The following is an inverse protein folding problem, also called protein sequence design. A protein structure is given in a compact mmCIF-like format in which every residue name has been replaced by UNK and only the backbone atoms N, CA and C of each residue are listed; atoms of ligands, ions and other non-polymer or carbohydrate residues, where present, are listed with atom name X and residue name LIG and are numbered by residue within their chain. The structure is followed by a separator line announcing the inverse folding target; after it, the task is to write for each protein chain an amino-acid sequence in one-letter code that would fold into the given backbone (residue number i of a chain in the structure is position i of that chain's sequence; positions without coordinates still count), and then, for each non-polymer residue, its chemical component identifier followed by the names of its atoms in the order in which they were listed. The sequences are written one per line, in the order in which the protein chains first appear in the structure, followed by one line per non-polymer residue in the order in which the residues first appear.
data_IF_928155216266
#
_entry.id   IF_928155216266
#
_cell.length_a   1.000
_cell.length_b   1.000
_cell.length_c   1.000
_cell.angle_alpha   90.00
_cell.angle_beta   90.00
_cell.angle_gamma   90.00
#
_symmetry.space_group_name_H-M   'P 1'
#
loop_
_entity.id
_entity.type
_entity.pdbx_description
1 polymer ?
#
# COMPACT_ATOMS: atom_id res chain seq x y z
N UNK A 1 97.31 84.20 -112.43
CA UNK A 1 96.63 82.79 -112.34
C UNK A 1 96.76 82.37 -111.06
N UNK A 2 97.50 82.34 -109.69
CA UNK A 2 97.23 81.58 -108.45
C UNK A 2 96.43 81.91 -107.80
N UNK A 3 95.69 83.41 -107.74
CA UNK A 3 95.35 83.99 -106.91
C UNK A 3 93.61 84.23 -107.32
N UNK A 4 93.17 83.80 -108.64
CA UNK A 4 92.36 83.28 -108.97
C UNK A 4 91.54 82.38 -108.14
N UNK A 5 92.25 81.08 -108.46
CA UNK A 5 91.52 80.32 -108.41
C UNK A 5 91.61 79.99 -106.25
N UNK A 6 92.41 80.56 -106.04
CA UNK A 6 92.08 80.81 -104.28
C UNK A 6 91.20 81.34 -104.18
N UNK A 7 90.21 82.39 -104.73
CA UNK A 7 89.36 83.16 -104.28
C UNK A 7 87.73 82.49 -104.72
N UNK A 8 87.85 81.67 -105.87
CA UNK A 8 87.04 80.29 -106.25
C UNK A 8 86.78 79.09 -104.68
N UNK A 9 87.69 79.14 -104.64
CA UNK A 9 88.05 78.20 -103.17
C UNK A 9 87.14 78.43 -101.97
N UNK A 10 87.54 79.85 -101.19
CA UNK A 10 87.44 80.27 -100.46
C UNK A 10 85.39 79.98 -99.58
N UNK A 11 84.42 80.32 -100.71
CA UNK A 11 82.82 80.15 -100.53
C UNK A 11 83.00 78.01 -100.26
N UNK A 12 83.36 77.16 -100.85
CA UNK A 12 83.36 75.88 -100.59
C UNK A 12 84.08 75.62 -99.06
N UNK A 13 85.17 76.48 -98.72
CA UNK A 13 85.84 75.91 -97.09
C UNK A 13 84.96 76.62 -96.01
N UNK A 14 83.94 77.84 -96.16
CA UNK A 14 83.31 78.11 -95.30
C UNK A 14 82.19 77.79 -95.22
N UNK A 15 81.51 77.11 -96.27
CA UNK A 15 80.60 76.19 -96.43
C UNK A 15 81.16 74.72 -95.66
N UNK A 16 82.04 74.43 -96.28
CA UNK A 16 82.33 73.21 -95.45
C UNK A 16 82.67 73.14 -93.70
N UNK A 17 82.82 74.46 -93.76
CA UNK A 17 83.21 74.62 -91.80
C UNK A 17 81.75 74.90 -91.07
N UNK A 18 80.87 75.81 -91.79
CA UNK A 18 79.75 75.62 -91.36
C UNK A 18 78.88 73.97 -91.53
N UNK A 19 79.21 73.77 -92.27
CA UNK A 19 78.67 71.65 -92.49
C UNK A 19 79.09 71.00 -91.22
N UNK A 20 80.57 70.98 -91.30
CA UNK A 20 81.25 70.98 -89.90
C UNK A 20 81.21 71.33 -88.47
N UNK A 21 80.64 72.73 -88.47
CA UNK A 21 80.03 73.31 -86.80
C UNK A 21 78.91 72.74 -86.83
N UNK A 22 77.99 72.60 -88.15
CA UNK A 22 76.39 72.15 -87.94
C UNK A 22 76.49 70.57 -87.20
N UNK A 23 76.97 69.63 -88.00
CA UNK A 23 77.67 68.56 -87.39
C UNK A 23 78.27 68.50 -86.30
N UNK A 24 79.18 69.23 -85.83
CA UNK A 24 79.40 69.09 -84.26
C UNK A 24 78.37 69.36 -83.36
N UNK A 25 77.73 70.63 -83.34
CA UNK A 25 76.42 70.78 -82.59
C UNK A 25 75.59 69.79 -82.87
N UNK A 26 74.84 69.32 -83.91
CA UNK A 26 73.95 67.87 -83.85
C UNK A 26 74.67 66.81 -82.99
N UNK A 27 75.62 66.84 -82.79
CA UNK A 27 76.58 65.68 -81.85
C UNK A 27 76.40 65.97 -80.72
N UNK A 28 76.68 66.87 -80.89
CA UNK A 28 76.97 67.85 -79.09
C UNK A 28 75.09 67.73 -78.52
N UNK A 29 74.47 67.61 -79.11
CA UNK A 29 73.08 68.05 -78.80
C UNK A 29 72.05 66.33 -78.74
N UNK A 30 73.20 65.32 -79.88
CA UNK A 30 72.85 64.06 -79.45
C UNK A 30 73.25 63.49 -78.10
N UNK A 31 74.60 64.27 -77.73
CA UNK A 31 75.58 63.30 -76.57
C UNK A 31 74.67 64.35 -75.26
N UNK A 32 73.74 65.38 -75.41
CA UNK A 32 73.34 65.82 -74.61
C UNK A 32 72.12 64.87 -74.53
N UNK A 33 70.93 64.77 -75.41
CA UNK A 33 70.00 63.81 -75.46
C UNK A 33 70.52 62.80 -74.79
N UNK A 34 71.29 61.82 -75.13
CA UNK A 34 71.96 60.76 -74.76
C UNK A 34 72.05 60.95 -73.24
N UNK A 35 72.69 62.07 -72.77
CA UNK A 35 72.93 62.22 -71.09
C UNK A 35 71.69 62.09 -70.72
N UNK A 36 70.33 62.88 -70.67
CA UNK A 36 69.38 63.13 -70.30
C UNK A 36 68.79 61.76 -70.40
N UNK A 37 68.65 61.20 -71.30
CA UNK A 37 68.24 59.85 -71.52
C UNK A 37 68.84 58.79 -70.58
N UNK A 38 70.10 58.48 -70.40
CA UNK A 38 71.08 58.26 -69.11
C UNK A 38 70.72 58.38 -67.78
N UNK A 39 70.12 59.41 -67.69
CA UNK A 39 70.01 60.08 -66.03
C UNK A 39 67.88 59.92 -65.97
N UNK A 40 67.62 59.75 -67.03
CA UNK A 40 66.04 59.32 -66.90
C UNK A 40 66.00 57.93 -66.74
N UNK A 41 66.51 56.85 -67.13
CA UNK A 41 66.74 55.37 -66.78
C UNK A 41 68.10 55.12 -65.40
N UNK A 42 68.61 55.72 -65.10
CA UNK A 42 69.17 55.82 -64.69
C UNK A 42 68.06 56.15 -62.74
N UNK A 43 67.55 57.27 -62.72
CA UNK A 43 66.48 57.43 -61.98
C UNK A 43 65.40 56.39 -62.13
N UNK A 44 64.73 55.95 -63.00
CA UNK A 44 63.81 54.98 -62.97
C UNK A 44 64.31 53.30 -62.56
N UNK A 45 65.94 53.25 -63.16
CA UNK A 45 66.62 52.22 -62.19
C UNK A 45 66.73 51.84 -61.01
N UNK A 46 67.00 53.47 -59.97
CA UNK A 46 66.72 53.57 -58.50
C UNK A 46 65.09 53.41 -58.07
N UNK A 47 64.05 53.95 -58.78
CA UNK A 47 63.01 53.81 -58.04
C UNK A 47 62.29 52.09 -58.19
N UNK A 48 63.07 51.48 -59.42
CA UNK A 48 62.96 50.07 -59.26
C UNK A 48 63.35 50.03 -58.22
N UNK A 49 64.50 49.58 -58.27
CA UNK A 49 65.33 49.36 -56.95
C UNK A 49 64.43 49.23 -55.62
N UNK A 50 64.42 50.89 -55.39
CA UNK A 50 63.64 51.11 -54.51
C UNK A 50 62.07 50.63 -54.11
N UNK A 51 61.70 50.29 -55.41
CA UNK A 51 60.13 49.61 -55.09
C UNK A 51 60.55 47.81 -54.84
N UNK A 52 61.51 47.52 -55.49
CA UNK A 52 61.52 46.24 -55.39
C UNK A 52 62.11 45.79 -53.82
N UNK A 53 62.64 46.98 -53.01
CA UNK A 53 63.58 46.75 -51.56
C UNK A 53 62.53 47.05 -51.29
N UNK A 54 60.95 47.88 -51.30
CA UNK A 54 59.86 47.81 -50.36
C UNK A 54 59.24 46.74 -50.54
N UNK A 55 58.77 45.74 -51.75
CA UNK A 55 58.68 44.74 -51.45
C UNK A 55 58.96 43.66 -51.00
N UNK A 56 60.17 43.58 -51.04
CA UNK A 56 60.91 42.19 -50.39
C UNK A 56 60.46 42.36 -48.92
N UNK A 57 61.22 43.80 -48.58
CA UNK A 57 60.24 44.35 -47.11
C UNK A 57 59.05 43.37 -46.69
N UNK A 58 58.56 43.92 -47.83
CA UNK A 58 56.38 43.28 -47.27
C UNK A 58 56.67 42.04 -47.39
N UNK A 59 57.10 41.25 -48.41
CA UNK A 59 57.00 39.73 -48.29
C UNK A 59 57.72 39.34 -47.11
N UNK A 60 59.04 39.64 -46.24
CA UNK A 60 59.88 39.20 -45.55
C UNK A 60 58.84 39.39 -43.93
N UNK A 61 58.00 40.75 -44.12
CA UNK A 61 57.48 40.93 -42.72
C UNK A 61 55.65 40.03 -43.36
N UNK A 62 55.24 40.32 -44.22
CA UNK A 62 54.23 39.03 -44.40
C UNK A 62 54.12 37.57 -44.00
N UNK A 63 55.66 37.46 -44.37
CA UNK A 63 56.21 35.89 -43.95
C UNK A 63 56.00 35.52 -42.21
N UNK A 64 57.09 36.97 -41.85
CA UNK A 64 57.04 36.46 -40.22
C UNK A 64 55.71 37.12 -39.61
N UNK A 65 54.66 37.67 -40.29
CA UNK A 65 53.39 37.45 -39.70
C UNK A 65 52.63 36.40 -40.02
N UNK A 66 52.68 35.71 -41.13
CA UNK A 66 52.25 33.87 -40.88
C UNK A 66 52.84 33.39 -40.47
N UNK A 67 54.33 33.34 -40.22
CA UNK A 67 55.13 32.14 -39.02
C UNK A 67 54.48 32.64 -37.44
N UNK A 68 54.03 33.89 -37.22
CA UNK A 68 53.87 34.56 -35.95
C UNK A 68 52.28 33.67 -35.75
N UNK A 69 51.69 34.01 -36.64
CA UNK A 69 50.09 32.97 -36.33
C UNK A 69 50.37 31.69 -35.89
N UNK A 70 49.97 31.93 -34.75
CA UNK A 70 50.05 30.05 -33.98
C UNK A 70 48.62 29.48 -34.48
N UNK A 71 49.26 28.30 -35.69
CA UNK A 71 48.01 27.77 -35.85
C UNK A 71 47.31 26.52 -35.06
N UNK A 72 46.12 26.58 -34.35
CA UNK A 72 45.42 25.93 -33.58
C UNK A 72 45.62 24.62 -33.64
N UNK A 73 45.81 24.09 -32.80
CA UNK A 73 46.42 22.57 -32.64
C UNK A 73 45.18 21.84 -32.95
N UNK A 74 45.14 21.03 -34.13
CA UNK A 74 43.98 20.17 -34.49
C UNK A 74 43.58 19.31 -34.14
N UNK A 75 44.54 18.06 -33.91
CA UNK A 75 44.74 17.08 -32.97
C UNK A 75 44.21 17.51 -31.62
N UNK A 76 44.38 18.38 -30.83
CA UNK A 76 43.75 18.64 -29.61
C UNK A 76 42.18 18.99 -29.84
N UNK A 77 41.75 19.80 -30.54
CA UNK A 77 40.74 19.77 -31.13
C UNK A 77 39.29 18.59 -31.13
N UNK A 78 40.06 18.30 -32.07
CA UNK A 78 39.38 16.76 -32.43
C UNK A 78 39.27 16.04 -31.15
N UNK A 79 40.04 15.92 -30.53
CA UNK A 79 40.05 15.36 -28.62
C UNK A 79 39.54 15.76 -27.91
N UNK A 80 39.26 17.10 -27.73
CA UNK A 80 38.47 18.07 -27.20
C UNK A 80 36.92 17.80 -27.43
N UNK A 81 36.55 18.00 -28.64
CA UNK A 81 35.05 17.61 -29.00
C UNK A 81 35.05 16.10 -29.42
N UNK A 82 35.49 15.35 -29.39
CA UNK A 82 35.06 13.54 -28.76
C UNK A 82 35.50 13.34 -27.36
N UNK A 83 36.00 14.31 -26.48
CA UNK A 83 35.74 14.20 -25.05
C UNK A 83 34.54 14.83 -24.85
N UNK A 84 34.16 16.02 -25.79
CA UNK A 84 33.02 16.49 -25.07
C UNK A 84 31.67 15.93 -25.36
N UNK A 85 31.30 15.45 -27.10
CA UNK A 85 30.55 14.48 -27.14
C UNK A 85 29.98 13.36 -26.56
N UNK A 86 30.76 12.31 -26.08
CA UNK A 86 31.15 11.45 -25.00
C UNK A 86 30.49 11.94 -23.64
N UNK A 87 30.74 12.88 -22.89
CA UNK A 87 30.34 13.34 -22.00
C UNK A 87 29.23 14.30 -22.02
N UNK A 88 28.41 14.68 -23.77
CA UNK A 88 26.96 14.70 -23.78
C UNK A 88 26.12 13.39 -23.81
N UNK A 89 26.66 12.17 -23.79
CA UNK A 89 25.79 11.19 -24.20
C UNK A 89 25.74 10.64 -22.73
N UNK A 90 27.04 10.89 -22.10
CA UNK A 90 26.32 9.97 -20.61
C UNK A 90 25.74 11.04 -19.99
N UNK A 91 25.98 12.45 -20.01
CA UNK A 91 24.91 13.18 -19.08
C UNK A 91 23.54 13.03 -19.98
N UNK A 92 23.49 12.96 -21.35
CA UNK A 92 21.83 12.48 -21.49
C UNK A 92 21.46 11.13 -20.53
N UNK A 93 22.01 9.88 -21.17
CA UNK A 93 21.86 8.96 -20.12
C UNK A 93 21.13 9.24 -18.53
N UNK A 94 22.45 9.92 -18.09
CA UNK A 94 21.91 10.34 -16.65
C UNK A 94 20.80 10.63 -16.22
N UNK A 95 20.64 11.85 -17.27
CA UNK A 95 19.12 12.75 -16.91
C UNK A 95 17.86 11.51 -16.93
N UNK A 96 17.80 11.17 -18.17
CA UNK A 96 16.80 10.12 -18.35
C UNK A 96 16.64 8.61 -17.32
N UNK A 97 17.64 8.48 -16.59
CA UNK A 97 17.77 7.97 -15.42
C UNK A 97 17.06 8.39 -14.28
N UNK A 98 17.30 10.06 -13.79
CA UNK A 98 17.07 10.53 -12.98
C UNK A 98 15.67 11.21 -13.60
N UNK A 99 15.11 11.26 -14.23
CA UNK A 99 13.67 11.45 -14.58
C UNK A 99 12.99 10.59 -14.44
N UNK A 100 13.25 9.26 -14.47
CA UNK A 100 12.94 7.52 -14.23
C UNK A 100 12.80 7.69 -12.85
N UNK A 101 13.45 7.71 -12.34
CA UNK A 101 13.85 7.30 -11.04
C UNK A 101 12.92 9.00 -9.99
N UNK A 102 12.85 10.06 -11.00
CA UNK A 102 12.22 10.84 -10.25
C UNK A 102 10.40 10.71 -9.83
N UNK A 103 10.08 10.55 -11.31
CA UNK A 103 9.03 9.76 -11.16
C UNK A 103 8.33 8.44 -10.75
N UNK A 104 9.43 7.73 -10.84
CA UNK A 104 8.81 6.16 -10.06
C UNK A 104 9.19 6.37 -8.50
N UNK A 105 9.85 6.98 -8.19
CA UNK A 105 10.13 6.95 -6.29
C UNK A 105 8.52 7.44 -5.63
N UNK A 106 8.05 8.54 -6.15
CA UNK A 106 7.09 8.94 -5.24
C UNK A 106 5.62 7.91 -5.31
N UNK A 107 5.77 7.42 -6.67
CA UNK A 107 4.82 5.95 -6.90
C UNK A 107 5.00 4.98 -5.97
N UNK A 108 6.09 4.66 -5.68
CA UNK A 108 6.69 3.54 -4.65
C UNK A 108 6.39 3.73 -3.77
N UNK A 109 6.71 4.54 -2.93
CA UNK A 109 6.61 5.61 -2.13
C UNK A 109 4.80 5.15 -1.20
N UNK A 110 4.34 6.24 -2.44
CA UNK A 110 2.40 6.22 -1.95
C UNK A 110 2.17 5.26 -2.49
N UNK A 111 2.46 3.43 -2.85
CA UNK A 111 2.47 2.42 -2.64
C UNK A 111 2.46 1.77 -1.47
N UNK A 112 3.65 1.78 -0.87
CA UNK A 112 3.97 1.36 0.50
C UNK A 112 3.34 2.15 1.29
N UNK A 113 3.15 3.59 1.12
CA UNK A 113 2.22 3.94 2.38
C UNK A 113 0.63 3.49 2.33
N UNK A 114 0.12 3.16 0.95
CA UNK A 114 -1.26 2.81 1.19
C UNK A 114 -1.17 1.27 1.78
N UNK A 115 -0.07 0.05 1.18
CA UNK A 115 -0.04 -1.65 2.17
C UNK A 115 0.13 -0.96 3.59
N UNK A 116 1.41 0.16 3.61
CA UNK A 116 1.45 -0.32 5.23
C UNK A 116 0.19 0.51 6.18
N UNK A 117 -0.39 1.53 5.31
CA UNK A 117 -2.04 1.85 6.22
C UNK A 117 -2.65 0.38 6.31
N UNK A 118 -3.04 -0.15 5.16
CA UNK A 118 -3.69 -1.53 5.31
C UNK A 118 -3.30 -2.35 6.26
N UNK A 119 -2.38 -2.62 6.07
CA UNK A 119 -1.35 -4.06 7.49
C UNK A 119 -1.85 -2.95 8.58
N UNK A 120 -0.99 -1.74 8.86
CA UNK A 120 -2.42 -1.19 10.23
C UNK A 120 -3.07 -1.00 10.95
N UNK A 121 -4.50 -1.39 9.78
CA UNK A 121 -5.73 -1.17 10.00
C UNK A 121 -6.72 -2.45 10.47
N UNK A 122 -5.75 -3.64 9.47
CA UNK A 122 -5.86 -4.72 9.67
C UNK A 122 -5.53 -5.53 10.73
N UNK A 123 -4.10 -5.28 11.04
CA UNK A 123 -3.65 -5.74 12.65
C UNK A 123 -4.59 -4.73 13.76
N UNK A 124 -5.13 -3.41 13.62
CA UNK A 124 -5.46 -3.40 15.14
C UNK A 124 -6.89 -3.83 14.79
N UNK A 125 -7.96 -4.00 13.76
CA UNK A 125 -9.06 -5.20 14.04
C UNK A 125 -8.76 -6.40 14.54
N UNK A 126 -7.75 -6.89 14.06
CA UNK A 126 -7.41 -8.03 14.43
C UNK A 126 -6.62 -8.23 16.66
N UNK A 127 -6.73 -7.17 16.74
CA UNK A 127 -6.35 -6.94 18.24
C UNK A 127 -7.50 -6.26 18.96
N UNK A 128 -8.17 -5.18 18.72
CA UNK A 128 -9.84 -5.76 18.88
C UNK A 128 -10.71 -6.62 19.46
N UNK A 129 -10.53 -7.46 17.99
CA UNK A 129 -11.32 -8.59 18.11
C UNK A 129 -10.34 -9.61 19.08
N UNK A 130 -9.66 -9.64 19.14
CA UNK A 130 -9.09 -10.40 20.02
C UNK A 130 -8.74 -9.92 21.70
N UNK A 131 -9.20 -8.56 21.66
CA UNK A 131 -8.78 -8.29 23.28
C UNK A 131 -10.59 -8.41 23.63
N UNK A 132 -11.54 -8.44 22.74
CA UNK A 132 -13.19 -8.55 22.77
C UNK A 132 -13.25 -10.06 23.27
N UNK A 133 -13.05 -10.48 22.52
CA UNK A 133 -12.90 -12.54 22.77
C UNK A 133 -11.97 -12.55 24.51
N UNK A 134 -11.45 -12.06 24.62
CA UNK A 134 -10.38 -12.54 25.88
C UNK A 134 -11.16 -11.99 26.99
N UNK A 135 -11.85 -10.73 27.29
CA UNK A 135 -12.51 -10.12 28.03
C UNK A 135 -14.06 -10.86 28.04
N UNK A 136 -14.58 -11.51 27.39
CA UNK A 136 -15.78 -12.10 27.24
C UNK A 136 -15.27 -13.34 27.93
N UNK A 137 -14.28 -14.07 27.57
CA UNK A 137 -13.68 -15.33 27.67
C UNK A 137 -13.61 -15.18 29.09
N UNK A 138 -12.99 -14.27 30.21
CA UNK A 138 -12.67 -13.91 31.32
C UNK A 138 -13.46 -13.39 32.18
N UNK A 139 -14.81 -12.84 31.68
CA UNK A 139 -16.11 -12.85 32.33
C UNK A 139 -17.04 -14.00 32.33
N UNK A 140 -17.04 -14.63 31.10
CA UNK A 140 -17.41 -16.26 30.82
C UNK A 140 -16.45 -17.35 32.41
N UNK A 141 -15.22 -16.86 32.11
CA UNK A 141 -14.62 -18.09 33.71
C UNK A 141 -14.96 -17.60 34.96
N UNK A 142 -15.12 -15.99 35.18
CA UNK A 142 -15.53 -15.48 36.28
C UNK A 142 -16.73 -16.21 36.73
N UNK A 143 -17.91 -16.27 35.95
CA UNK A 143 -19.30 -16.91 36.32
C UNK A 143 -18.85 -17.99 36.50
N UNK A 144 -17.87 -19.09 36.05
CA UNK A 144 -17.84 -20.53 36.28
C UNK A 144 -17.34 -20.28 37.31
N UNK A 145 -16.22 -19.57 37.98
CA UNK A 145 -15.56 -19.64 39.32
C UNK A 145 -16.27 -19.15 40.32
N UNK A 146 -17.17 -18.31 40.47
CA UNK A 146 -18.08 -17.96 41.43
C UNK A 146 -18.62 -18.72 41.98
N UNK A 147 -18.29 -18.60 43.43
CA UNK A 147 -18.19 -19.69 45.05
C UNK A 147 -17.47 -20.95 45.17
N UNK A 148 -18.06 -21.76 45.89
CA UNK A 148 -18.06 -23.09 46.49
C UNK A 148 -17.75 -23.86 45.58
N UNK A 149 -18.67 -24.02 44.33
CA UNK A 149 -18.97 -25.14 43.30
C UNK A 149 -17.88 -25.89 43.03
N UNK A 150 -17.01 -24.98 42.06
CA UNK A 150 -15.31 -25.61 41.26
C UNK A 150 -14.60 -26.35 42.57
N UNK A 151 -14.84 -26.22 44.26
CA UNK A 151 -13.76 -27.10 44.41
C UNK A 151 -14.86 -28.45 44.87
N UNK A 152 -16.18 -28.19 45.13
CA UNK A 152 -17.32 -28.91 45.07
C UNK A 152 -17.16 -30.39 44.16
N UNK A 153 -17.27 -29.97 42.75
CA UNK A 153 -17.11 -30.46 41.52
C UNK A 153 -15.63 -31.51 41.72
N UNK A 154 -14.52 -30.44 42.24
CA UNK A 154 -13.50 -31.63 41.99
C UNK A 154 -13.01 -32.59 43.07
N UNK A 155 -13.67 -32.48 44.07
CA UNK A 155 -13.66 -33.12 45.35
C UNK A 155 -14.44 -34.60 45.09
N UNK A 156 -15.43 -34.34 43.84
CA UNK A 156 -16.35 -35.46 44.03
C UNK A 156 -16.12 -36.08 42.34
N UNK A 157 -15.16 -35.11 41.74
CA UNK A 157 -14.71 -35.61 40.59
C UNK A 157 -15.59 -35.48 39.05
N UNK A 158 -16.45 -34.12 39.62
CA UNK A 158 -16.78 -33.83 38.25
C UNK A 158 -16.64 -32.72 37.73
N UNK A 159 -15.45 -32.23 37.87
CA UNK A 159 -14.64 -30.83 37.71
C UNK A 159 -14.33 -30.95 36.03
N UNK A 160 -14.24 -31.59 35.70
CA UNK A 160 -14.15 -31.98 33.82
C UNK A 160 -15.50 -31.95 32.88
N UNK A 161 -16.55 -31.86 33.73
CA UNK A 161 -17.75 -31.86 32.96
C UNK A 161 -18.38 -30.60 32.61
N UNK A 162 -19.01 -30.79 31.20
CA UNK A 162 -18.99 -28.95 30.91
C UNK A 162 -20.59 -28.74 30.72
N UNK A 163 -20.77 -27.93 31.41
CA UNK A 163 -22.53 -27.49 31.59
C UNK A 163 -23.13 -27.62 30.25
N UNK A 164 -24.32 -28.01 30.17
CA UNK A 164 -25.40 -28.27 28.91
C UNK A 164 -25.32 -26.88 28.03
N UNK A 165 -25.03 -25.73 28.09
CA UNK A 165 -25.06 -24.60 27.49
C UNK A 165 -24.15 -24.63 26.35
N UNK A 166 -22.99 -25.02 26.43
CA UNK A 166 -21.66 -25.44 26.14
C UNK A 166 -22.10 -26.21 24.40
N UNK A 167 -23.19 -27.15 24.43
CA UNK A 167 -23.58 -27.73 23.36
C UNK A 167 -25.44 -27.46 22.70
N UNK A 168 -25.27 -25.92 23.11
CA UNK A 168 -27.04 -26.04 22.65
C UNK A 168 -26.46 -24.41 22.22
N UNK A 169 -27.38 -24.52 20.83
CA UNK A 169 -27.37 -23.43 20.07
C UNK A 169 -28.43 -22.66 20.15
N UNK A 170 -28.95 -21.83 19.79
CA UNK A 170 -30.82 -21.44 19.25
C UNK A 170 -30.44 -20.41 18.72
N UNK A 171 -31.39 -20.02 18.19
CA UNK A 171 -31.76 -18.75 17.12
C UNK A 171 -31.50 -17.40 17.64
N UNK A 172 -30.67 -16.86 17.11
CA UNK A 172 -29.63 -15.21 17.85
C UNK A 172 -31.00 -14.38 18.21
N UNK A 173 -30.78 -14.06 19.41
CA UNK A 173 -31.67 -12.79 19.97
C UNK A 173 -32.72 -13.94 20.81
N UNK A 174 -32.89 -15.20 20.70
CA UNK A 174 -33.61 -15.92 21.81
C UNK A 174 -32.92 -17.08 22.65
N UNK A 175 -31.89 -16.09 23.33
CA UNK A 175 -31.09 -16.72 24.28
C UNK A 175 -31.43 -16.55 25.69
N UNK A 176 -31.92 -15.17 25.88
CA UNK A 176 -32.88 -14.66 27.16
C UNK A 176 -33.99 -15.72 27.25
N UNK A 177 -34.58 -16.03 26.24
CA UNK A 177 -35.64 -16.91 26.36
C UNK A 177 -35.35 -18.25 26.82
N UNK A 178 -34.53 -19.15 26.25
CA UNK A 178 -34.36 -20.45 26.58
C UNK A 178 -33.78 -20.43 28.19
N UNK A 179 -32.52 -19.07 28.17
CA UNK A 179 -32.16 -18.90 29.64
C UNK A 179 -33.43 -19.15 30.79
N UNK A 180 -34.13 -18.80 30.16
CA UNK A 180 -35.79 -17.71 31.41
C UNK A 180 -36.60 -19.78 31.02
N UNK A 181 -36.56 -20.20 29.98
CA UNK A 181 -37.28 -21.37 30.24
C UNK A 181 -36.39 -22.44 31.11
N UNK A 182 -35.27 -23.02 30.71
CA UNK A 182 -34.44 -23.84 31.20
C UNK A 182 -33.76 -23.36 32.62
N UNK A 183 -33.52 -22.32 33.08
CA UNK A 183 -33.31 -21.67 34.57
C UNK A 183 -31.88 -22.65 34.49
N UNK A 184 -32.05 -23.59 36.13
CA UNK A 184 -30.60 -23.76 36.44
C UNK A 184 -30.21 -25.59 35.39
N UNK A 185 -30.80 -25.67 34.68
CA UNK A 185 -31.27 -27.09 33.98
C UNK A 185 -30.26 -26.74 32.94
N UNK A 186 -29.84 -24.99 32.35
CA UNK A 186 -29.36 -24.82 31.38
C UNK A 186 -27.70 -24.87 31.97
N UNK A 187 -27.19 -25.09 32.97
CA UNK A 187 -26.02 -25.48 33.74
C UNK A 187 -25.88 -26.89 34.04
N UNK A 188 -26.99 -27.62 33.40
CA UNK A 188 -27.27 -28.75 33.98
C UNK A 188 -25.67 -29.87 33.37
N UNK A 189 -25.40 -30.97 34.07
CA UNK A 189 -23.90 -31.59 34.09
C UNK A 189 -24.53 -33.13 33.62
N UNK A 190 -23.33 -33.72 32.41
CA UNK A 190 -23.75 -35.14 31.68
C UNK A 190 -23.53 -36.02 33.08
N UNK A 191 -24.52 -37.09 33.20
CA UNK A 191 -24.06 -38.06 33.90
C UNK A 191 -24.49 -39.58 33.33
N UNK A 192 -23.82 -40.41 33.38
CA UNK A 192 -23.98 -42.03 33.02
C UNK A 192 -25.47 -42.39 33.60
N UNK A 193 -25.50 -42.63 34.80
CA UNK A 193 -26.84 -42.76 35.61
C UNK A 193 -28.04 -42.01 36.25
N UNK A 194 -28.60 -40.74 36.45
CA UNK A 194 -28.86 -40.43 37.45
C UNK A 194 -28.93 -40.78 39.02
N UNK A 195 -29.56 -42.10 39.19
CA UNK A 195 -29.29 -43.03 39.91
C UNK A 195 -27.61 -42.76 41.07
N UNK A 196 -26.89 -42.00 40.57
CA UNK A 196 -25.80 -42.11 41.00
C UNK A 196 -25.69 -41.13 41.36
N UNK A 197 -26.26 -39.93 41.27
CA UNK A 197 -26.41 -38.64 41.72
C UNK A 197 -27.14 -38.46 43.33
N UNK A 198 -27.61 -39.55 43.69
CA UNK A 198 -28.48 -40.11 45.31
C UNK A 198 -27.72 -39.60 45.96
N UNK A 199 -26.29 -40.35 46.23
CA UNK A 199 -25.46 -39.87 47.40
C UNK A 199 -24.79 -37.96 47.29
N UNK A 200 -25.61 -37.17 46.35
CA UNK A 200 -24.99 -36.14 46.58
C UNK A 200 -26.18 -35.10 47.60
N UNK A 201 -27.07 -35.60 47.69
CA UNK A 201 -28.77 -35.26 48.51
C UNK A 201 -27.63 -35.25 49.82
N UNK A 202 -26.69 -35.71 50.24
CA UNK A 202 -26.18 -36.12 51.66
C UNK A 202 -27.22 -37.14 52.45
N UNK A 203 -27.01 -37.24 53.76
CA UNK A 203 -27.82 -38.36 54.44
C UNK A 203 -27.89 -37.10 55.72
N UNK A 204 -27.62 -36.34 55.93
CA UNK A 204 -27.62 -35.25 56.88
C UNK A 204 -27.75 -33.48 56.41
N UNK A 205 -27.68 -33.18 54.88
CA UNK A 205 -27.00 -31.93 54.08
C UNK A 205 -25.38 -31.65 54.42
N UNK A 206 -24.59 -32.41 55.37
CA UNK A 206 -23.29 -32.98 55.03
C UNK A 206 -22.79 -33.16 53.58
N UNK A 207 -22.35 -32.70 52.64
CA UNK A 207 -21.64 -32.77 51.71
C UNK A 207 -22.84 -32.13 50.15
N UNK A 208 -23.69 -31.48 50.38
CA UNK A 208 -24.87 -31.30 49.58
C UNK A 208 -24.17 -30.18 48.77
N UNK A 209 -24.55 -30.11 47.41
CA UNK A 209 -23.62 -28.59 46.79
C UNK A 209 -23.73 -27.31 47.03
N UNK A 210 -23.08 -26.73 46.96
CA UNK A 210 -23.10 -25.45 47.58
C UNK A 210 -24.31 -24.04 46.58
N UNK A 211 -24.36 -25.03 45.70
CA UNK A 211 -25.63 -23.53 44.54
C UNK A 211 -26.64 -24.61 43.94
N UNK A 212 -27.42 -24.28 43.07
CA UNK A 212 -28.28 -24.63 42.60
C UNK A 212 -27.54 -25.69 41.08
N UNK A 213 -27.75 -27.01 41.28
CA UNK A 213 -27.41 -27.72 40.32
C UNK A 213 -28.06 -28.65 39.89
N UNK A 214 -27.90 -28.98 38.42
CA UNK A 214 -28.65 -29.81 37.50
C UNK A 214 -27.78 -31.39 37.19
N UNK A 215 -28.47 -32.26 37.06
CA UNK A 215 -28.23 -33.68 36.34
C UNK A 215 -28.77 -33.89 35.20
N UNK A 216 -28.52 -34.59 33.78
CA UNK A 216 -29.06 -34.77 32.84
C UNK A 216 -28.43 -36.21 32.52
N UNK A 217 -29.12 -37.20 32.22
CA UNK A 217 -28.60 -38.26 31.52
C UNK A 217 -29.32 -38.34 29.64
N UNK A 218 -28.72 -38.22 28.99
CA UNK A 218 -29.51 -38.46 27.37
C UNK A 218 -29.50 -39.86 27.41
N UNK A 219 -31.72 -39.81 26.66
CA UNK A 219 -31.86 -41.04 26.44
C UNK A 219 -30.94 -41.93 25.10
N UNK A 220 -30.96 -42.76 25.28
CA UNK A 220 -30.59 -43.60 24.02
C UNK A 220 -31.37 -43.86 22.75
N UNK A 221 -32.40 -43.53 22.93
CA UNK A 221 -33.13 -43.70 22.01
C UNK A 221 -33.90 -42.36 21.81
N UNK A 222 -34.25 -42.00 20.26
CA UNK A 222 -35.11 -40.98 19.83
C UNK A 222 -36.38 -40.67 21.04
N UNK A 223 -36.65 -39.70 21.62
CA UNK A 223 -37.93 -39.15 22.48
C UNK A 223 -39.20 -39.93 21.31
N UNK A 224 -40.60 -39.93 22.10
CA UNK A 224 -41.84 -39.94 20.99
C UNK A 224 -41.68 -38.56 20.83
N UNK A 225 -43.01 -38.70 19.79
CA UNK A 225 -43.30 -37.11 19.05
C UNK A 225 -43.79 -36.43 20.06
N UNK A 226 -43.12 -35.33 19.37
CA UNK A 226 -42.96 -33.67 20.42
C UNK A 226 -44.71 -33.54 20.42
N UNK A 227 -45.05 -32.70 21.74
CA UNK A 227 -46.09 -32.35 21.94
C UNK A 227 -46.58 -31.35 20.66
N UNK A 228 -47.97 -31.54 20.46
CA UNK A 228 -48.74 -31.34 19.51
C UNK A 228 -48.77 -29.60 19.22
N UNK A 229 -48.41 -28.84 18.59
CA UNK A 229 -48.24 -27.46 18.52
C UNK A 229 -49.83 -26.96 18.92
N UNK A 230 -49.97 -25.99 20.11
CA UNK A 230 -50.80 -25.21 20.62
C UNK A 230 -50.94 -24.51 19.11
N UNK A 231 -52.74 -24.71 18.55
CA UNK A 231 -52.76 -24.10 17.17
C UNK A 231 -52.37 -22.18 16.79
N UNK A 232 -51.38 -22.30 16.36
CA UNK A 232 -50.70 -20.90 15.67
C UNK A 232 -49.40 -20.55 16.90
N UNK A 233 -49.25 -21.41 17.64
CA UNK A 233 -47.91 -21.13 18.26
C UNK A 233 -46.90 -21.79 18.10
N UNK A 234 -45.33 -21.54 17.83
CA UNK A 234 -44.53 -22.17 17.55
C UNK A 234 -43.48 -22.81 19.01
N UNK A 235 -43.26 -23.59 18.87
CA UNK A 235 -42.68 -24.34 20.11
C UNK A 235 -41.08 -23.77 20.23
N UNK A 236 -40.63 -23.35 21.35
CA UNK A 236 -39.40 -22.94 21.52
C UNK A 236 -38.10 -23.86 21.39
N UNK A 237 -38.44 -25.22 21.23
CA UNK A 237 -37.58 -26.31 20.86
C UNK A 237 -37.33 -26.30 19.30
N UNK A 238 -38.36 -25.96 18.72
CA UNK A 238 -37.91 -25.89 17.22
C UNK A 238 -37.27 -24.37 16.94
N UNK A 239 -36.62 -23.60 17.47
CA UNK A 239 -35.47 -22.52 17.66
C UNK A 239 -33.95 -23.48 17.86
N UNK A 240 -34.02 -24.27 18.37
CA UNK A 240 -32.57 -25.05 18.48
C UNK A 240 -31.91 -25.66 17.69
N UNK A 241 -30.99 -25.50 17.63
CA UNK A 241 -30.07 -26.12 16.81
C UNK A 241 -29.00 -27.37 17.17
N UNK A 242 -29.73 -28.12 16.72
CA UNK A 242 -29.45 -29.80 17.91
C UNK A 242 -28.64 -30.75 16.72
N UNK A 243 -27.65 -31.08 17.03
CA UNK A 243 -26.89 -32.10 16.25
C UNK A 243 -27.06 -33.51 16.85
N UNK A 244 -27.59 -33.97 18.38
CA UNK A 244 -27.76 -34.48 19.13
C UNK A 244 -28.92 -34.91 18.68
N UNK A 245 -29.17 -36.42 18.82
CA UNK A 245 -30.40 -37.04 18.90
C UNK A 245 -31.21 -36.72 20.16
N UNK A 246 -30.11 -37.70 20.71
CA UNK A 246 -30.23 -37.94 22.49
C UNK A 246 -30.23 -36.44 23.49
N UNK A 247 -29.95 -35.18 22.58
CA UNK A 247 -29.98 -34.32 22.85
C UNK A 247 -31.30 -33.26 22.84
N UNK A 248 -32.04 -33.75 21.28
CA UNK A 248 -32.78 -33.11 20.83
C UNK A 248 -34.35 -33.71 21.42
N UNK A 249 -33.94 -35.30 22.02
CA UNK A 249 -34.95 -36.24 22.94
C UNK A 249 -35.31 -35.54 24.41
N UNK A 250 -33.85 -34.54 25.07
CA UNK A 250 -34.23 -34.27 26.42
C UNK A 250 -34.44 -32.85 26.40
N UNK A 251 -34.14 -32.32 25.05
CA UNK A 251 -34.85 -30.73 24.93
C UNK A 251 -35.93 -30.36 24.69
N UNK A 252 -36.54 -31.65 24.03
CA UNK A 252 -37.74 -31.57 23.73
C UNK A 252 -39.03 -31.82 24.71
N UNK A 253 -38.23 -32.83 25.85
CA UNK A 253 -39.38 -33.18 26.56
C UNK A 253 -39.52 -31.73 28.06
N UNK A 254 -38.12 -31.29 27.80
CA UNK A 254 -37.98 -30.29 28.59
C UNK A 254 -38.69 -28.98 28.66
N UNK A 255 -38.48 -28.71 27.37
CA UNK A 255 -39.08 -27.38 26.62
C UNK A 255 -40.51 -28.09 26.26
N UNK A 256 -41.45 -28.98 26.73
CA UNK A 256 -42.40 -29.19 26.25
C UNK A 256 -43.54 -28.06 26.37
N UNK A 257 -44.66 -27.55 26.11
CA UNK A 257 -45.66 -26.83 26.65
C UNK A 257 -44.61 -25.48 26.66
N UNK A 258 -43.68 -25.17 26.08
CA UNK A 258 -42.60 -23.86 25.86
C UNK A 258 -42.76 -23.22 24.46
N UNK A 259 -43.80 -22.46 24.47
CA UNK A 259 -44.24 -21.57 23.53
C UNK A 259 -43.46 -20.14 22.99
N UNK A 260 -42.99 -19.99 21.46
CA UNK A 260 -42.66 -18.41 21.24
C UNK A 260 -43.62 -17.74 20.53
N UNK A 261 -43.86 -16.07 21.03
CA UNK A 261 -44.48 -15.18 20.45
C UNK A 261 -43.31 -13.99 19.96
N UNK A 262 -43.35 -13.12 19.33
CA UNK A 262 -43.16 -11.98 18.76
C UNK A 262 -42.76 -10.75 19.35
N UNK A 263 -43.60 -10.28 20.39
CA UNK A 263 -43.95 -9.63 21.67
C UNK A 263 -44.62 -9.73 22.65
N UNK A 264 -44.38 -8.98 23.61
CA UNK A 264 -45.24 -9.64 24.68
C UNK A 264 -46.63 -8.99 24.63
N UNK A 265 -47.23 -8.49 23.87
CA UNK A 265 -48.62 -7.92 23.35
C UNK A 265 -49.26 -8.89 22.89
N UNK A 266 -48.69 -10.00 21.95
CA UNK A 266 -48.94 -11.17 21.05
C UNK A 266 -49.00 -12.26 22.41
N UNK A 267 -48.06 -12.27 23.15
CA UNK A 267 -48.12 -13.32 23.76
C UNK A 267 -49.45 -13.23 24.94
N UNK A 268 -49.71 -12.16 25.35
CA UNK A 268 -51.11 -12.23 26.05
C UNK A 268 -52.19 -12.02 25.75
N UNK A 269 -52.48 -11.96 24.44
CA UNK A 269 -53.26 -12.06 23.41
C UNK A 269 -53.95 -13.58 23.64
N UNK A 270 -52.39 -14.57 22.88
CA UNK A 270 -52.64 -15.86 22.93
C UNK A 270 -52.44 -16.73 24.16
N UNK A 271 -52.92 -16.23 25.38
CA UNK A 271 -52.28 -16.76 26.72
C UNK A 271 -53.87 -17.95 26.85
N UNK A 272 -55.07 -17.68 26.10
CA UNK A 272 -56.41 -17.80 26.15
C UNK A 272 -55.85 -19.55 25.61
N UNK A 273 -55.38 -19.68 24.12
CA UNK A 273 -54.89 -20.53 24.12
C UNK A 273 -54.37 -21.62 24.87
N UNK A 274 -53.21 -21.31 25.80
CA UNK A 274 -52.35 -22.31 26.78
C UNK A 274 -53.48 -23.64 27.15
N UNK A 275 -52.92 -24.69 27.36
CA UNK A 275 -53.19 -25.50 28.09
C UNK A 275 -52.49 -25.54 29.53
N UNK A 276 -52.63 -26.52 30.71
CA UNK A 276 -51.99 -26.37 31.97
C UNK A 276 -50.70 -26.66 31.83
N UNK A 277 -49.51 -26.11 32.04
CA UNK A 277 -48.15 -26.03 31.94
C UNK A 277 -47.73 -25.36 31.27
N UNK A 278 -48.54 -24.74 29.95
CA UNK A 278 -47.89 -23.99 28.72
C UNK A 278 -47.24 -22.73 29.47
N UNK A 279 -46.24 -22.49 28.33
CA UNK A 279 -45.48 -20.82 28.88
C UNK A 279 -45.25 -20.60 27.37
N UNK A 280 -45.57 -19.24 27.10
CA UNK A 280 -45.38 -18.51 25.92
C UNK A 280 -44.14 -17.26 26.37
N UNK A 281 -42.89 -17.63 25.56
CA UNK A 281 -41.57 -16.87 25.95
C UNK A 281 -41.89 -15.65 24.96
N UNK A 282 -41.40 -14.81 24.96
CA UNK A 282 -40.31 -13.85 23.91
C UNK A 282 -39.19 -13.30 24.09
N UNK A 283 -38.78 -13.22 23.06
CA UNK A 283 -37.09 -12.51 22.70
C UNK A 283 -36.19 -11.67 23.99
N UNK A 284 -37.14 -10.63 24.51
CA UNK A 284 -36.70 -10.25 25.97
C UNK A 284 -36.49 -11.90 27.13
N UNK A 285 -36.70 -12.49 27.29
CA UNK A 285 -36.75 -13.72 28.21
C UNK A 285 -38.46 -13.86 28.72
N UNK A 286 -39.44 -13.02 28.85
CA UNK A 286 -40.74 -12.77 29.85
C UNK A 286 -41.09 -13.78 29.30
N UNK A 287 -41.83 -14.36 30.03
CA UNK A 287 -42.68 -15.43 30.48
C UNK A 287 -44.47 -14.68 29.97
N UNK A 288 -44.84 -15.92 29.75
CA UNK A 288 -46.49 -15.75 29.91
C UNK A 288 -46.94 -16.54 30.19
N UNK A 289 -47.89 -17.48 31.30
CA UNK A 289 -48.90 -18.48 31.21
C UNK A 289 -50.40 -18.17 31.02
N UNK A 290 -51.05 -18.98 31.23
CA UNK A 290 -52.35 -18.83 31.65
C UNK A 290 -52.69 -17.60 32.29
N UNK A 291 -52.70 -17.28 33.20
CA UNK A 291 -52.60 -16.48 34.64
C UNK A 291 -51.48 -15.91 35.37
N UNK A 292 -50.23 -16.32 34.54
CA UNK A 292 -49.33 -14.65 35.15
C UNK A 292 -48.39 -14.22 34.06
N UNK A 293 -47.69 -13.48 34.55
CA UNK A 293 -46.57 -12.23 33.72
C UNK A 293 -45.65 -12.82 34.50
N UNK A 294 -43.95 -13.07 34.12
CA UNK A 294 -43.11 -13.19 34.71
C UNK A 294 -41.92 -12.75 33.75
N UNK A 295 -41.70 -11.63 34.41
CA UNK A 295 -40.51 -10.54 33.90
C UNK A 295 -39.28 -11.21 34.01
N UNK A 296 -38.15 -10.99 32.60
CA UNK A 296 -36.90 -11.69 33.10
C UNK A 296 -35.90 -10.85 33.62
N UNK A 297 -35.17 -10.74 34.10
CA UNK A 297 -34.08 -10.11 35.05
C UNK A 297 -32.53 -10.42 34.67
N UNK A 298 -31.47 -9.62 34.34
CA UNK A 298 -30.37 -10.30 34.03
C UNK A 298 -30.01 -10.67 35.79
N UNK A 299 -30.93 -10.78 36.85
CA UNK A 299 -30.55 -10.53 38.47
C UNK A 299 -29.58 -11.58 38.76
N UNK A 300 -28.89 -12.80 38.23
CA UNK A 300 -28.20 -13.59 38.64
C UNK A 300 -26.90 -13.55 37.91
N UNK A 301 -25.92 -14.27 38.24
CA UNK A 301 -24.38 -13.74 37.93
C UNK A 301 -24.63 -14.52 36.48
N UNK A 302 -25.30 -15.79 36.22
CA UNK A 302 -25.05 -16.56 35.23
C UNK A 302 -26.18 -16.16 34.18
N UNK A 303 -26.59 -14.74 34.24
CA UNK A 303 -27.53 -14.23 33.46
C UNK A 303 -26.45 -13.81 32.10
N UNK A 304 -27.48 -14.32 30.71
CA UNK A 304 -26.51 -13.94 29.60
C UNK A 304 -25.23 -14.84 29.26
N UNK A 305 -25.53 -16.14 29.61
CA UNK A 305 -23.92 -16.54 29.82
C UNK A 305 -24.08 -17.65 27.84
N UNK A 306 -25.26 -17.55 27.96
CA UNK A 306 -25.49 -18.61 26.52
C UNK A 306 -25.46 -17.34 25.43
N UNK A 307 -25.98 -16.20 25.44
CA UNK A 307 -25.48 -15.00 24.72
C UNK A 307 -24.41 -15.01 24.49
N UNK A 308 -23.03 -15.00 25.54
CA UNK A 308 -22.20 -14.73 25.94
C UNK A 308 -21.18 -15.97 25.10
N UNK A 309 -21.64 -17.03 25.01
CA UNK A 309 -20.87 -18.27 24.70
C UNK A 309 -21.09 -18.21 23.61
N UNK A 310 -22.36 -18.04 22.75
CA UNK A 310 -22.18 -17.70 21.26
C UNK A 310 -21.65 -16.54 20.61
N UNK A 311 -21.73 -15.43 21.01
CA UNK A 311 -20.47 -14.24 20.75
C UNK A 311 -18.93 -14.34 20.41
N UNK A 312 -18.72 -15.22 22.13
CA UNK A 312 -17.48 -15.81 22.12
C UNK A 312 -17.50 -16.59 20.81
N UNK A 313 -17.71 -17.65 20.42
CA UNK A 313 -18.07 -18.51 19.10
C UNK A 313 -17.74 -17.74 17.61
N UNK A 314 -18.75 -16.40 17.41
CA UNK A 314 -19.21 -15.87 16.48
C UNK A 314 -17.32 -14.60 16.39
N UNK A 315 -16.96 -14.51 17.85
CA UNK A 315 -15.93 -13.69 17.38
C UNK A 315 -14.41 -14.76 17.21
N UNK A 316 -14.60 -15.96 17.30
CA UNK A 316 -13.82 -16.90 17.21
C UNK A 316 -13.48 -17.20 15.54
N UNK A 317 -14.65 -16.94 15.10
CA UNK A 317 -14.92 -17.23 13.52
C UNK A 317 -14.54 -15.84 12.63
N UNK A 318 -14.79 -14.86 12.95
CA UNK A 318 -14.21 -13.55 12.67
C UNK A 318 -12.43 -13.10 12.79
N UNK A 319 -12.68 -13.52 13.70
CA UNK A 319 -10.91 -13.81 14.08
C UNK A 319 -10.21 -14.40 13.12
N UNK A 320 -10.27 -15.66 13.03
CA UNK A 320 -9.62 -16.78 11.92
C UNK A 320 -10.17 -16.15 10.51
N UNK A 321 -10.58 -15.40 10.18
CA UNK A 321 -11.05 -14.56 8.76
C UNK A 321 -10.30 -13.55 9.09
N UNK A 322 -10.28 -12.74 9.88
CA UNK A 322 -9.44 -11.19 10.31
C UNK A 322 -7.65 -11.87 10.35
N UNK A 323 -7.55 -13.08 10.70
CA UNK A 323 -5.82 -13.76 10.87
C UNK A 323 -5.54 -13.86 9.38
N UNK A 324 -6.30 -14.83 8.21
CA UNK A 324 -5.63 -14.87 6.87
C UNK A 324 -6.29 -13.12 6.10
N UNK A 325 -6.51 -12.35 6.45
CA UNK A 325 -6.39 -11.10 5.88
C UNK A 325 -6.02 -10.49 6.19
N UNK A 326 -5.11 -10.52 7.59
CA UNK A 326 -4.08 -9.57 8.07
C UNK A 326 -2.65 -10.26 7.30
N UNK A 327 -2.69 -11.74 7.52
CA UNK A 327 -1.60 -12.15 6.76
C UNK A 327 -1.40 -11.78 5.44
N UNK A 328 -2.57 -11.72 4.62
CA UNK A 328 -2.88 -11.39 2.89
C UNK A 328 -1.83 -9.92 3.15
N UNK A 329 -2.74 -8.72 3.64
CA UNK A 329 -2.36 -7.10 3.88
C UNK A 329 -0.62 -7.27 3.72
N UNK A 330 -0.16 -8.30 4.93
CA UNK A 330 1.30 -8.24 5.69
C UNK A 330 2.31 -8.91 3.88
N UNK A 331 1.46 -9.80 3.34
CA UNK A 331 2.32 -10.26 2.20
C UNK A 331 2.17 -9.13 0.98
N UNK A 332 1.31 -8.80 0.74
CA UNK A 332 1.59 -7.64 0.08
C UNK A 332 2.22 -6.26 0.26
N UNK A 333 2.38 -6.09 1.46
CA UNK A 333 3.75 -4.62 1.94
C UNK A 333 4.93 -5.40 1.53
#
# INVERSE_FOLDING_TARGET
AQTEEQQGQLPALEESLRSAQAKANEQRASVGQVQQQIQVLAADQRNIEEQSRSLTLRIERLAADRNALNAPDEARLAGLTAQFSAAQEAQAEAEARLQELTDTVPQLDDERRSLQQSVNTESAKRADLSARMEALKALQEKVRTDGKLKPWLAKHGLDNLQGLWSRIHIEQGWENALEAALRERLGALEVSRLDMVRGFAGTDGRDAPPAKLSFYSAPQAAAGERGAPVAGLQPLADLLRLNDAGLSALLGDWLDGCHTAASLEDALAARDRLTGGDTIYVKSGHAVTRYSVSFYAQDSEQAGLLARAQEIENLDKQLKAQVLISEEARSAL
#
